data_IF_271085096707
#
_entry.id   IF_271085096707
#
_cell.length_a   1.000
_cell.length_b   1.000
_cell.length_c   1.000
_cell.angle_alpha   90.00
_cell.angle_beta   90.00
_cell.angle_gamma   90.00
#
_symmetry.space_group_name_H-M   'P 1'
#
loop_
_entity.id
_entity.type
_entity.pdbx_description
1 polymer ?
#
# COMPACT_ATOMS: atom_id res chain seq x y z
N UNK A 1 5.03 2.61 25.04
CA UNK A 1 4.70 3.19 23.73
C UNK A 1 3.35 3.49 23.22
N UNK A 2 3.16 4.84 22.62
CA UNK A 2 1.89 4.78 21.99
C UNK A 2 1.71 4.30 20.68
N UNK A 3 1.21 3.42 20.74
CA UNK A 3 0.23 2.49 19.66
C UNK A 3 -0.32 3.60 18.74
N UNK A 4 -1.01 3.84 18.70
CA UNK A 4 -2.01 4.72 17.92
C UNK A 4 -0.83 6.29 17.14
N UNK A 5 0.14 6.60 17.80
CA UNK A 5 1.27 7.34 17.26
C UNK A 5 2.00 6.82 16.13
N UNK A 6 2.39 5.57 16.88
CA UNK A 6 3.00 4.70 15.78
C UNK A 6 2.35 4.55 14.07
N UNK A 7 0.87 3.97 14.42
CA UNK A 7 0.27 3.91 13.21
C UNK A 7 0.22 5.12 12.22
N UNK A 8 -0.48 6.10 13.55
CA UNK A 8 -0.31 7.32 12.49
C UNK A 8 0.59 7.85 11.63
N UNK A 9 2.37 7.55 12.78
CA UNK A 9 3.17 8.28 11.81
C UNK A 9 3.59 7.07 10.65
N UNK A 10 3.68 6.03 10.61
CA UNK A 10 3.76 5.29 9.77
C UNK A 10 2.65 5.36 8.56
N UNK A 11 1.63 5.23 8.72
CA UNK A 11 0.71 5.90 7.50
C UNK A 11 0.88 7.02 6.94
N UNK A 12 1.04 7.98 7.81
CA UNK A 12 1.28 9.37 7.37
C UNK A 12 2.68 9.41 6.53
N UNK A 13 3.66 8.59 7.01
CA UNK A 13 4.73 8.43 6.30
C UNK A 13 4.82 7.65 4.99
N UNK A 14 4.02 6.74 4.43
CA UNK A 14 3.75 6.58 2.91
C UNK A 14 2.86 7.45 2.85
N UNK A 15 1.75 7.95 2.99
CA UNK A 15 0.89 8.84 2.10
C UNK A 15 1.79 9.75 2.11
N UNK A 16 3.05 10.79 2.69
CA UNK A 16 3.74 11.60 2.23
C UNK A 16 4.49 11.36 0.93
N UNK A 17 5.16 10.25 0.81
CA UNK A 17 5.74 9.65 -0.33
C UNK A 17 4.62 9.27 -1.54
N UNK A 18 3.67 8.88 -1.33
CA UNK A 18 2.34 8.94 -2.35
C UNK A 18 2.07 10.06 -3.04
N UNK A 19 2.00 10.97 -1.78
CA UNK A 19 1.52 12.59 -2.54
C UNK A 19 3.06 13.42 -3.33
N UNK A 20 4.66 12.67 -2.82
CA UNK A 20 5.58 13.44 -3.03
C UNK A 20 5.99 12.88 -4.33
N UNK A 21 6.55 11.50 -4.13
CA UNK A 21 7.17 10.81 -5.49
C UNK A 21 6.27 10.17 -6.37
N UNK A 22 4.90 9.87 -6.01
CA UNK A 22 4.08 9.36 -6.46
C UNK A 22 3.74 10.30 -7.77
N UNK A 23 3.59 11.55 -7.01
CA UNK A 23 3.41 12.80 -8.31
C UNK A 23 4.11 12.64 -8.85
N UNK A 24 5.94 12.57 -8.64
CA UNK A 24 6.90 13.10 -9.39
C UNK A 24 6.91 11.97 -10.48
N UNK A 25 6.63 10.41 -10.12
CA UNK A 25 6.11 9.26 -11.00
C UNK A 25 5.42 9.48 -12.09
N UNK A 26 4.46 10.01 -11.86
CA UNK A 26 3.38 10.64 -12.82
C UNK A 26 3.81 11.34 -13.49
N UNK A 27 4.37 13.06 -12.92
CA UNK A 27 5.04 13.61 -13.89
C UNK A 27 6.12 13.29 -15.29
N UNK A 28 6.80 12.04 -14.87
CA UNK A 28 8.02 11.54 -15.94
C UNK A 28 7.12 10.37 -16.87
N UNK A 29 5.77 10.50 -16.33
CA UNK A 29 5.25 9.44 -16.47
C UNK A 29 5.47 8.11 -17.13
N UNK A 30 6.39 7.89 -15.96
CA UNK A 30 6.39 6.51 -15.64
C UNK A 30 5.82 5.30 -15.03
N UNK A 31 5.67 4.12 -15.92
CA UNK A 31 4.79 3.72 -15.90
C UNK A 31 5.10 2.03 -14.77
N UNK A 32 6.00 2.40 -13.95
CA UNK A 32 6.48 1.37 -13.56
C UNK A 32 5.98 1.42 -11.42
N UNK A 33 5.60 2.96 -11.81
CA UNK A 33 5.04 3.37 -9.90
C UNK A 33 5.57 2.65 -8.84
N UNK A 34 4.96 1.32 -8.76
CA UNK A 34 4.00 0.36 -8.26
C UNK A 34 5.41 -0.28 -7.57
N UNK A 35 6.70 -0.44 -8.71
CA UNK A 35 8.03 -1.18 -7.94
C UNK A 35 8.32 -0.12 -7.13
N UNK A 36 8.05 0.59 -6.97
CA UNK A 36 8.86 1.85 -5.89
C UNK A 36 7.66 2.01 -4.48
N UNK A 37 6.58 2.31 -5.09
CA UNK A 37 5.81 3.23 -3.72
C UNK A 37 5.68 1.69 -2.87
N UNK A 38 4.57 0.57 -3.68
CA UNK A 38 4.77 -0.68 -2.98
C UNK A 38 5.35 -1.75 -2.27
N UNK A 39 6.80 -1.59 -2.55
CA UNK A 39 7.92 -1.77 -1.65
C UNK A 39 7.99 -0.83 -0.25
N UNK A 40 7.78 0.19 -0.59
CA UNK A 40 8.13 1.42 0.58
C UNK A 40 6.65 1.33 1.36
N UNK A 41 5.16 1.25 0.94
CA UNK A 41 4.45 0.92 1.69
C UNK A 41 4.26 -0.44 2.51
N UNK A 42 4.94 -1.45 1.78
CA UNK A 42 5.08 -2.83 2.77
C UNK A 42 5.95 -2.48 4.08
N UNK A 43 6.82 -1.93 4.00
CA UNK A 43 8.29 -1.37 4.62
C UNK A 43 7.52 -0.91 5.72
N UNK A 44 6.85 0.57 5.43
CA UNK A 44 5.92 1.40 6.54
C UNK A 44 5.24 0.23 7.52
N UNK A 45 4.11 -0.43 6.57
CA UNK A 45 3.33 -1.38 7.46
C UNK A 45 3.77 -2.16 8.37
N UNK A 46 4.77 -3.23 8.12
CA UNK A 46 5.58 -4.73 8.73
C UNK A 46 6.70 -3.48 9.65
N UNK A 47 7.08 -2.36 9.71
CA UNK A 47 8.21 -2.04 10.62
C UNK A 47 7.17 -1.42 11.66
N UNK A 48 5.80 -0.79 11.61
CA UNK A 48 4.86 -0.51 12.33
C UNK A 48 4.28 -1.52 13.42
N UNK A 49 4.43 -2.41 12.43
CA UNK A 49 3.60 -3.86 13.16
C UNK A 49 4.91 -4.83 14.22
N UNK A 50 5.94 -4.79 13.70
CA UNK A 50 7.36 -4.74 14.87
C UNK A 50 7.36 -4.15 15.53
N UNK A 51 7.20 -2.71 15.40
CA UNK A 51 7.55 -1.77 16.71
C UNK A 51 6.29 -1.90 17.34
N UNK A 52 4.89 -2.16 17.08
CA UNK A 52 4.14 -2.25 17.84
C UNK A 52 3.85 -3.84 18.65
N UNK A 53 4.18 -4.47 18.35
CA UNK A 53 4.00 -6.05 18.25
C UNK A 53 2.74 -6.85 18.29
N UNK A 54 2.18 -6.12 17.01
CA UNK A 54 1.00 -6.67 16.47
C UNK A 54 0.73 -6.50 15.15
N UNK A 55 0.51 -7.55 14.67
CA UNK A 55 0.57 -7.66 13.44
C UNK A 55 -1.15 -6.78 12.67
N UNK A 56 -1.91 -6.83 13.56
CA UNK A 56 -3.35 -5.93 13.06
C UNK A 56 -2.80 -4.42 12.94
N UNK A 57 -1.79 -4.15 13.21
CA UNK A 57 -1.10 -2.92 12.81
C UNK A 57 -0.82 -2.65 11.37
N UNK A 58 -0.50 -3.80 10.92
CA UNK A 58 -0.58 -3.35 9.31
C UNK A 58 -1.82 -2.49 8.59
N UNK A 59 -2.97 -2.96 8.71
CA UNK A 59 -3.92 -2.93 8.43
C UNK A 59 -4.30 -1.55 8.75
N UNK A 60 -4.62 -1.09 9.93
CA UNK A 60 -4.01 0.37 10.66
C UNK A 60 -3.41 1.02 9.97
N UNK A 61 -2.00 0.67 9.75
CA UNK A 61 -1.05 1.63 9.00
C UNK A 61 -1.43 2.23 7.43
N UNK A 62 -1.99 1.30 6.81
CA UNK A 62 -3.14 1.32 5.58
C UNK A 62 -3.72 2.18 5.41
N UNK A 63 -4.63 1.57 6.72
CA UNK A 63 -5.98 2.35 6.26
C UNK A 63 -5.64 3.80 6.50
N UNK A 64 -4.85 4.87 7.75
CA UNK A 64 -4.38 6.05 7.66
C UNK A 64 -4.03 6.62 6.40
N UNK A 65 -3.30 5.82 5.45
CA UNK A 65 -2.23 6.13 4.31
C UNK A 65 -3.92 6.27 3.30
N UNK A 66 -4.58 4.96 3.40
CA UNK A 66 -5.71 5.41 2.12
C UNK A 66 -6.73 6.18 2.64
N UNK A 67 -6.97 6.85 4.08
CA UNK A 67 -7.95 7.78 4.14
C UNK A 67 -6.75 9.14 3.98
N UNK A 68 -6.13 9.12 4.14
CA UNK A 68 -4.91 10.49 3.62
C UNK A 68 -5.16 10.82 2.15
N UNK A 69 -4.99 9.60 1.45
CA UNK A 69 -5.24 9.64 0.03
C UNK A 69 -7.13 9.99 -0.43
N UNK A 70 -7.98 9.36 0.72
CA UNK A 70 -9.56 10.04 0.61
C UNK A 70 -9.54 11.50 0.51
N UNK A 71 -8.94 12.36 1.40
CA UNK A 71 -9.00 13.42 1.67
C UNK A 71 -9.11 14.42 0.02
N UNK A 72 -8.68 13.75 -1.09
CA UNK A 72 -8.93 14.47 -2.40
C UNK A 72 -9.68 14.19 -2.89
N UNK A 73 -10.87 13.22 -2.63
CA UNK A 73 -11.92 13.67 -2.91
C UNK A 73 -13.17 14.97 -2.43
N UNK A 74 -12.55 15.47 -1.48
CA UNK A 74 -12.67 17.32 -1.10
C UNK A 74 -12.59 18.07 -2.16
N UNK A 75 -11.86 17.79 -2.96
CA UNK A 75 -11.43 18.82 -4.08
C UNK A 75 -12.31 18.10 -5.25
N UNK A 76 -13.24 17.53 -5.46
CA UNK A 76 -14.31 17.15 -6.39
C UNK A 76 -14.87 18.36 -6.87
N UNK A 77 -15.15 18.73 -7.98
CA UNK A 77 -15.09 18.09 -9.06
C UNK A 77 -13.70 18.81 -9.99
N UNK A 78 -12.58 19.46 -9.58
CA UNK A 78 -11.26 19.64 -9.94
C UNK A 78 -10.63 18.04 -10.08
N UNK A 79 -10.73 17.03 -9.21
CA UNK A 79 -10.20 15.74 -9.61
C UNK A 79 -11.18 14.35 -9.62
N UNK A 80 -11.28 14.07 -11.02
CA UNK A 80 -12.43 12.56 -10.98
C UNK A 80 -12.24 11.89 -10.19
N UNK A 81 -13.33 11.12 -9.63
CA UNK A 81 -13.18 10.68 -8.55
C UNK A 81 -12.49 9.22 -8.42
N UNK A 82 -12.42 8.42 -9.23
CA UNK A 82 -11.85 7.49 -9.60
C UNK A 82 -10.01 7.51 -9.58
N UNK A 83 -9.72 8.97 -9.21
CA UNK A 83 -7.75 9.14 -9.59
C UNK A 83 -7.67 9.17 -7.86
N UNK A 84 -9.06 9.19 -7.55
CA UNK A 84 -8.77 9.46 -5.64
C UNK A 84 -9.17 8.09 -5.37
N UNK A 85 -9.86 7.57 -5.58
CA UNK A 85 -10.86 6.19 -4.71
C UNK A 85 -9.72 4.73 -5.45
N UNK A 86 -9.41 5.15 -6.82
CA UNK A 86 -8.33 3.82 -6.97
C UNK A 86 -7.44 3.46 -6.29
N UNK A 87 -6.30 4.98 -6.08
CA UNK A 87 -5.27 4.48 -5.07
C UNK A 87 -5.60 4.04 -3.67
N UNK A 88 -6.70 4.45 -3.05
CA UNK A 88 -6.95 4.52 -2.07
C UNK A 88 -7.43 3.17 -1.65
N UNK A 89 -8.04 2.47 -2.68
CA UNK A 89 -8.32 1.06 -2.47
C UNK A 89 -7.61 0.26 -2.52
N UNK A 90 -6.64 0.40 -3.42
CA UNK A 90 -5.25 -0.04 -3.99
C UNK A 90 -4.62 -0.49 -2.67
N UNK A 91 -4.38 0.70 -1.79
CA UNK A 91 -3.70 1.12 -0.54
C UNK A 91 -3.85 0.10 0.58
N UNK A 92 -5.30 -0.12 0.62
CA UNK A 92 -6.02 -1.19 1.59
C UNK A 92 -5.62 -2.10 1.61
N UNK A 93 -5.98 -2.20 -0.13
CA UNK A 93 -6.13 -4.04 -0.10
C UNK A 93 -4.38 -5.04 -0.09
N UNK A 94 -3.41 -3.83 -0.45
CA UNK A 94 -2.09 -4.03 -0.22
C UNK A 94 -2.26 -4.03 1.50
N UNK A 95 -2.54 -3.61 2.29
CA UNK A 95 -2.55 -4.24 3.56
C UNK A 95 -3.46 -5.46 4.08
N UNK A 96 -4.20 -5.32 3.53
CA UNK A 96 -5.09 -6.59 3.86
C UNK A 96 -4.35 -7.53 3.45
N UNK A 97 -4.14 -7.83 2.16
CA UNK A 97 -2.54 -8.95 1.52
C UNK A 97 -1.85 -8.97 2.41
N UNK A 98 -1.39 -8.05 2.79
CA UNK A 98 0.49 -7.95 3.78
C UNK A 98 -0.04 -8.63 5.25
N UNK A 99 -1.01 -8.16 5.76
CA UNK A 99 -1.67 -8.75 6.79
C UNK A 99 -2.12 -10.17 6.89
N UNK A 100 -2.87 -10.71 5.88
CA UNK A 100 -3.22 -11.86 6.12
C UNK A 100 -1.69 -12.84 6.03
N UNK A 101 -0.81 -12.29 4.50
CA UNK A 101 0.63 -13.02 4.48
C UNK A 101 1.48 -13.31 5.91
N UNK A 102 1.47 -12.00 7.10
CA UNK A 102 2.33 -11.81 8.39
C UNK A 102 1.71 -12.84 8.93
N UNK A 103 -0.15 -13.10 9.20
CA UNK A 103 -0.32 -13.87 10.08
C UNK A 103 0.05 -15.35 9.79
N UNK A 104 0.27 -15.58 8.28
CA UNK A 104 0.03 -16.90 8.28
C UNK A 104 1.83 -17.20 7.99
N UNK A 105 2.82 -16.28 7.60
CA UNK A 105 4.02 -16.70 7.70
C UNK A 105 5.00 -16.82 8.68
N UNK A 106 4.55 -15.72 9.97
CA UNK A 106 4.56 -16.23 11.28
C UNK A 106 4.34 -17.35 11.92
N UNK A 107 3.76 -18.34 11.34
CA UNK A 107 3.71 -19.73 12.33
C UNK A 107 4.68 -20.34 12.06
N UNK A 108 5.42 -20.77 13.28
CA UNK A 108 6.64 -21.24 13.48
C UNK A 108 6.79 -22.27 12.66
N UNK A 109 5.99 -23.35 12.26
CA UNK A 109 6.35 -24.43 11.27
C UNK A 109 6.39 -24.45 9.82
N UNK A 110 6.28 -23.10 9.45
CA UNK A 110 5.45 -22.64 8.06
C UNK A 110 7.20 -22.75 7.00
N UNK A 111 7.61 -23.81 6.20
CA UNK A 111 8.34 -23.79 5.15
C UNK A 111 8.35 -23.12 4.45
N UNK A 112 9.57 -22.62 4.24
CA UNK A 112 9.78 -21.31 3.43
C UNK A 112 9.46 -21.79 1.57
N UNK A 113 9.47 -22.71 1.18
CA UNK A 113 8.75 -23.31 0.06
C UNK A 113 7.62 -22.91 0.15
N UNK A 114 6.62 -22.86 1.32
CA UNK A 114 5.20 -22.27 1.23
C UNK A 114 4.83 -21.09 0.91
N UNK A 115 5.69 -20.00 1.48
CA UNK A 115 5.77 -18.78 1.38
C UNK A 115 5.64 -18.37 0.23
N UNK A 116 6.51 -18.66 -0.51
CA UNK A 116 6.53 -17.95 -2.07
C UNK A 116 5.38 -18.34 -2.56
N UNK A 117 4.52 -19.32 -2.97
CA UNK A 117 3.47 -19.25 -3.68
C UNK A 117 2.25 -18.89 -3.12
N UNK A 118 2.21 -18.83 -1.65
CA UNK A 118 1.31 -17.89 -0.99
C UNK A 118 1.29 -16.14 -1.23
N UNK A 119 2.69 -15.69 -1.25
CA UNK A 119 2.62 -14.22 -1.63
C UNK A 119 2.26 -13.99 -2.69
N UNK A 120 2.68 -14.82 -3.71
CA UNK A 120 2.13 -14.68 -4.95
C UNK A 120 0.67 -14.78 -5.22
N UNK A 121 0.28 -15.98 -5.11
CA UNK A 121 -1.26 -16.36 -4.79
C UNK A 121 -2.18 -15.15 -4.43
N UNK A 122 -1.66 -14.75 -2.49
CA UNK A 122 -2.47 -13.67 -2.20
C UNK A 122 -2.63 -12.34 -3.06
N UNK A 123 -1.47 -12.08 -3.66
CA UNK A 123 -0.88 -10.49 -4.13
C UNK A 123 -2.12 -10.75 -5.86
N UNK A 124 -2.01 -11.79 -5.99
CA UNK A 124 -2.96 -12.08 -7.50
C UNK A 124 -4.46 -12.02 -7.07
N UNK A 125 -4.68 -12.85 -5.91
CA UNK A 125 -6.02 -12.22 -5.74
C UNK A 125 -6.36 -11.03 -5.59
N UNK A 126 -5.43 -10.25 -5.26
CA UNK A 126 -5.81 -8.50 -5.12
C UNK A 126 -5.63 -7.75 -6.45
N UNK A 127 -4.94 -8.01 -7.43
CA UNK A 127 -5.20 -8.02 -8.21
C UNK A 127 -6.28 -7.75 -9.02
N UNK A 128 -7.36 -9.23 -9.00
CA UNK A 128 -8.26 -9.67 -8.97
C UNK A 128 -9.58 -8.70 -8.19
N UNK A 129 -9.85 -8.36 -7.14
CA UNK A 129 -9.76 -7.59 -6.38
C UNK A 129 -9.66 -6.33 -6.77
N UNK A 130 -9.06 -5.67 -7.05
CA UNK A 130 -8.74 -4.32 -7.43
C UNK A 130 -9.56 -3.82 -9.28
N UNK A 131 -9.54 -5.26 -9.85
CA UNK A 131 -10.22 -5.20 -11.04
C UNK A 131 -11.42 -5.49 -11.16
N UNK A 132 -11.95 -5.97 -10.07
CA UNK A 132 -13.35 -6.05 -9.96
C UNK A 132 -13.72 -4.52 -9.06
N UNK A 133 -13.13 -3.93 -8.60
CA UNK A 133 -13.30 -2.78 -7.94
C UNK A 133 -13.30 -1.34 -9.25
N UNK A 134 -12.55 -1.41 -10.58
CA UNK A 134 -12.18 -0.85 -11.08
C UNK A 134 -13.52 -0.79 -12.21
N UNK A 135 -14.25 -2.37 -12.23
CA UNK A 135 -14.90 -2.59 -13.13
C UNK A 135 -16.16 -2.17 -12.31
N UNK A 136 -16.69 -2.20 -11.63
CA UNK A 136 -17.59 -1.81 -10.82
C UNK A 136 -17.79 0.08 -10.75
N UNK A 137 -17.20 0.28 -10.27
CA UNK A 137 -16.55 2.23 -10.31
C UNK A 137 -16.71 2.37 -11.93
N UNK A 138 -16.33 1.69 -12.81
CA UNK A 138 -16.73 2.27 -14.18
C UNK A 138 -18.62 1.99 -14.40
N UNK A 139 -18.85 1.64 -14.11
CA UNK A 139 -20.39 1.43 -14.05
C UNK A 139 -21.28 2.59 -13.38
N UNK A 140 -20.68 3.11 -12.43
CA UNK A 140 -21.23 4.18 -11.84
C UNK A 140 -20.94 5.55 -11.92
N UNK A 141 -19.17 5.49 -12.78
CA UNK A 141 -18.18 6.76 -13.36
C UNK A 141 -18.47 6.73 -14.42
N UNK A 142 -19.14 7.52 -15.39
CA UNK A 142 -18.99 7.25 -17.05
C UNK A 142 -18.29 7.36 -18.02
N UNK A 143 -17.08 7.24 -17.14
CA UNK A 143 -15.46 7.02 -17.88
C UNK A 143 -14.61 6.75 -16.89
N UNK A 144 -14.58 5.32 -16.95
CA UNK A 144 -12.74 4.95 -15.74
C UNK A 144 -12.59 4.28 -16.98
N UNK A 145 -10.70 5.15 -17.65
CA UNK A 145 -10.17 4.86 -18.28
C UNK A 145 -9.35 3.59 -17.76
N UNK A 146 -9.29 2.93 -16.73
CA UNK A 146 -8.53 2.13 -16.31
C UNK A 146 -9.05 0.75 -16.90
N UNK A 147 -10.22 1.00 -17.28
CA UNK A 147 -10.67 -0.38 -18.38
C UNK A 147 -11.06 -0.51 -19.70
N UNK A 148 -11.06 0.73 -20.53
CA UNK A 148 -11.34 1.19 -21.48
C UNK A 148 -9.88 0.72 -22.39
N UNK A 149 -8.91 0.36 -21.57
CA UNK A 149 -7.53 0.47 -22.24
C UNK A 149 -7.70 -1.08 -23.08
N UNK A 150 -7.40 -0.92 -24.63
CA UNK A 150 -7.78 -2.23 -25.32
C UNK A 150 -7.15 -3.66 -24.93
N UNK A 151 -7.99 -4.38 -24.09
CA UNK A 151 -7.64 -5.63 -24.09
C UNK A 151 -7.28 -7.11 -24.72
N UNK A 152 -5.72 -6.83 -24.72
CA UNK A 152 -5.12 -8.05 -25.43
C UNK A 152 -5.22 -9.50 -25.16
N UNK A 153 -4.98 -10.53 -25.76
CA UNK A 153 -4.89 -11.80 -25.35
C UNK A 153 -3.59 -12.16 -24.17
N UNK A 154 -3.04 -11.29 -23.85
CA UNK A 154 -2.00 -10.94 -22.74
C UNK A 154 -2.25 -10.65 -21.32
N UNK A 155 -3.48 -10.15 -21.05
CA UNK A 155 -3.84 -9.20 -20.27
C UNK A 155 -3.64 -10.36 -18.75
N UNK A 156 -3.68 -11.83 -18.80
CA UNK A 156 -3.55 -12.64 -18.06
C UNK A 156 -1.95 -12.53 -17.41
N UNK A 157 -1.62 -13.05 -18.47
CA UNK A 157 0.21 -13.15 -18.34
C UNK A 157 0.46 -12.12 -18.06
N UNK A 158 -0.08 -10.87 -18.22
CA UNK A 158 0.36 -9.44 -17.07
C UNK A 158 0.37 -9.68 -16.06
N UNK A 159 -0.83 -10.34 -15.72
CA UNK A 159 -1.32 -10.16 -14.55
C UNK A 159 -0.65 -11.13 -13.28
N UNK A 160 -0.10 -12.04 -13.89
CA UNK A 160 0.75 -13.25 -13.31
C UNK A 160 1.68 -13.04 -13.05
N UNK A 161 2.39 -12.08 -14.34
CA UNK A 161 3.93 -11.60 -14.21
C UNK A 161 3.90 -10.59 -13.26
N UNK A 162 3.10 -9.41 -12.96
CA UNK A 162 3.00 -8.69 -12.03
C UNK A 162 2.51 -9.34 -10.43
N UNK A 163 1.70 -10.39 -10.07
CA UNK A 163 1.72 -10.98 -8.93
C UNK A 163 2.87 -11.79 -8.40
N UNK A 164 3.88 -12.24 -9.35
CA UNK A 164 5.54 -12.56 -9.32
C UNK A 164 6.12 -11.86 -8.57
N UNK A 165 6.30 -10.64 -9.48
CA UNK A 165 7.15 -9.51 -9.19
C UNK A 165 6.51 -8.79 -7.90
N UNK A 166 5.39 -8.24 -7.24
CA UNK A 166 5.10 -7.97 -6.30
C UNK A 166 5.23 -8.98 -5.00
N UNK A 167 5.40 -10.24 -5.63
CA UNK A 167 4.75 -11.40 -5.00
C UNK A 167 6.25 -11.73 -4.01
N UNK A 168 7.43 -11.47 -4.88
CA UNK A 168 8.77 -11.28 -4.65
C UNK A 168 9.05 -10.19 -3.39
N UNK A 169 8.25 -8.96 -3.91
CA UNK A 169 8.52 -7.45 -2.70
C UNK A 169 8.07 -7.78 -1.93
N UNK A 170 6.81 -8.89 -1.69
CA UNK A 170 6.48 -8.85 0.31
C UNK A 170 7.52 -9.68 0.85
N UNK A 171 7.75 -10.52 -0.23
CA UNK A 171 8.55 -11.57 0.98
C UNK A 171 10.30 -10.77 0.73
N UNK A 172 10.43 -10.13 0.11
CA UNK A 172 12.06 -9.71 0.53
C UNK A 172 11.79 -8.49 1.20
N UNK A 173 10.62 -7.56 1.44
CA UNK A 173 10.40 -6.55 2.58
C UNK A 173 9.99 -7.61 3.71
N UNK A 174 9.43 -8.56 3.85
CA UNK A 174 9.17 -9.42 5.27
C UNK A 174 10.39 -9.82 6.01
N UNK A 175 11.63 -10.80 4.66
CA UNK A 175 12.85 -10.48 4.91
C UNK A 175 13.82 -9.38 5.70
N UNK A 176 13.60 -8.49 5.32
CA UNK A 176 14.33 -7.46 5.51
C UNK A 176 13.77 -6.84 7.08
N UNK A 177 12.67 -6.53 7.00
CA UNK A 177 11.89 -6.68 8.12
C UNK A 177 12.19 -7.58 9.13
N UNK A 178 12.30 -8.93 9.01
CA UNK A 178 12.70 -9.80 10.12
C UNK A 178 14.80 -9.63 10.14
N UNK A 179 14.75 -9.46 9.83
CA UNK A 179 16.44 -9.15 9.98
C UNK A 179 17.08 -7.81 10.42
N UNK A 180 15.97 -6.74 10.06
CA UNK A 180 16.70 -5.56 10.91
C UNK A 180 16.03 -5.39 12.61
N UNK A 181 17.37 -5.55 13.05
CA UNK A 181 16.93 -5.66 14.90
C UNK A 181 15.82 -3.93 14.98
N UNK A 182 14.99 -3.90 16.22
CA UNK A 182 13.95 -3.17 15.94
C UNK A 182 15.20 -2.05 16.91
N UNK A 183 15.78 -0.58 16.48
CA UNK A 183 16.47 0.31 17.26
C UNK A 183 15.19 0.98 18.21
N UNK A 184 15.87 0.69 19.52
CA UNK A 184 14.48 1.61 20.59
C UNK A 184 14.63 3.26 20.33
N UNK A 185 15.43 3.96 19.59
CA UNK A 185 15.65 4.99 18.95
C UNK A 185 14.46 5.49 18.13
N UNK A 186 14.30 4.80 17.35
CA UNK A 186 13.00 4.85 16.68
C UNK A 186 11.34 5.10 17.20
N UNK A 187 11.40 4.66 18.52
CA UNK A 187 10.16 4.70 19.37
C UNK A 187 9.92 6.62 19.37
N UNK A 188 10.88 6.93 20.23
CA UNK A 188 10.49 8.25 20.17
C UNK A 188 10.50 8.96 19.26
N UNK A 189 10.92 9.14 18.41
CA UNK A 189 11.13 9.86 17.23
C UNK A 189 9.28 9.75 16.11
N UNK A 190 8.45 8.28 16.49
CA UNK A 190 7.53 7.99 15.64
C UNK A 190 6.35 8.64 17.16
N UNK A 191 6.45 9.22 18.21
CA UNK A 191 6.32 9.31 19.07
C UNK A 191 5.91 10.77 18.68
N UNK A 192 6.87 11.50 18.40
CA UNK A 192 6.95 13.09 18.59
C UNK A 192 6.45 13.60 16.88
N UNK A 193 6.78 12.78 15.83
CA UNK A 193 6.70 13.18 14.70
C UNK A 193 5.15 12.27 14.28
N UNK A 194 4.56 12.06 14.89
CA UNK A 194 3.07 11.50 13.85
C UNK A 194 2.30 12.65 13.93
N UNK A 195 2.15 13.24 14.58
CA UNK A 195 0.87 14.54 14.93
C UNK A 195 1.75 15.33 13.06
N UNK A 196 3.02 15.81 13.25
CA UNK A 196 3.62 16.65 12.12
C UNK A 196 3.20 15.58 10.39
N UNK A 197 3.64 14.89 10.68
CA UNK A 197 3.33 14.29 9.55
C UNK A 197 2.54 14.30 8.82
N UNK A 198 1.32 13.80 9.80
CA UNK A 198 0.16 13.73 9.31
C UNK A 198 -0.44 14.87 8.66
N UNK A 199 -0.29 16.24 9.54
CA UNK A 199 -0.23 17.36 8.92
C UNK A 199 -0.05 17.64 7.64
N UNK A 200 1.54 17.20 7.59
CA UNK A 200 2.32 17.18 6.21
C UNK A 200 1.76 16.51 5.52
N UNK A 201 1.62 15.21 5.28
CA UNK A 201 0.49 14.03 4.51
C UNK A 201 -0.16 14.55 3.83
N UNK A 202 -1.40 15.54 4.73
CA UNK A 202 -3.00 15.87 3.95
C UNK A 202 -2.48 17.27 3.12
N UNK A 203 -1.66 17.90 3.95
CA UNK A 203 -1.01 18.91 3.04
C UNK A 203 -0.49 19.12 1.82
N UNK A 204 0.61 17.95 1.66
CA UNK A 204 1.28 17.61 0.20
C UNK A 204 0.08 16.96 -0.29
N UNK A 205 -1.04 16.21 0.13
CA UNK A 205 -2.03 15.99 -0.77
C UNK A 205 -2.95 16.56 -1.42
N UNK A 206 -2.71 17.90 -0.48
CA UNK A 206 -4.03 18.71 -1.11
C UNK A 206 -3.55 20.05 -2.02
N UNK A 207 -2.12 20.06 -2.29
CA UNK A 207 -1.29 20.84 -3.12
C UNK A 207 -0.87 20.38 -4.32
N UNK A 208 -0.63 18.72 -3.93
CA UNK A 208 0.65 17.94 -5.42
C UNK A 208 -0.94 17.24 -6.22
#
# INVERSE_FOLDING_TARGET
>A
MNKLKTIIFWGALWGILEASLGWVLHLIHFKGEVLLLYPFGLLCMMMAARQTGETATIVKVAFVAATVKLINLVMHPAVPVFHVTNPALAIFIEGLVTWGFCMYAQRKSSRWMLKIPLAIGMVFVSILLFRGWQIFMDAYVSINPGIHKSGGTGLLSLWIGRSVIQGAMLLGAAQLVESTGQPIHLARWTARLAVPFLTLSIVLNSIL
#
